data_IF_509456063509
#
_entry.id   IF_509456063509
#
_cell.length_a   1.000
_cell.length_b   1.000
_cell.length_c   1.000
_cell.angle_alpha   90.00
_cell.angle_beta   90.00
_cell.angle_gamma   90.00
#
_symmetry.space_group_name_H-M   'P 1'
#
loop_
_entity.id
_entity.type
_entity.pdbx_description
1 polymer ?
#
# COMPACT_ATOMS: atom_id res chain seq x y z
N UNK A 1 -8.44 8.15 -12.71
CA UNK A 1 -9.36 7.87 -11.53
C UNK A 1 -7.70 8.04 -10.43
N UNK A 2 -8.38 8.50 -9.73
CA UNK A 2 -6.90 8.94 -8.19
C UNK A 2 -6.86 7.60 -7.63
N UNK A 3 -5.84 7.06 -7.70
CA UNK A 3 -5.60 5.64 -6.81
C UNK A 3 -5.19 6.31 -5.29
N UNK A 4 -6.10 5.74 -4.52
CA UNK A 4 -5.84 6.50 -2.75
C UNK A 4 -4.98 5.19 -2.22
N UNK A 5 -5.16 3.90 -2.35
CA UNK A 5 -4.91 2.86 -1.69
C UNK A 5 -4.48 1.75 -2.59
N UNK A 6 -3.61 0.78 -2.09
CA UNK A 6 -3.09 0.04 -2.65
C UNK A 6 -3.09 -1.78 -1.85
N UNK A 7 -3.77 -2.54 -2.64
CA UNK A 7 -3.86 -4.16 -1.86
C UNK A 7 -2.46 -4.42 -1.94
N UNK A 8 -2.37 -5.93 -1.28
CA UNK A 8 -1.31 -6.43 -1.20
C UNK A 8 -0.40 -7.32 -2.45
N UNK A 9 -1.17 -6.96 -3.50
CA UNK A 9 -1.02 -7.69 -4.87
C UNK A 9 0.38 -6.11 -5.71
N UNK A 10 -0.29 -5.41 -5.40
CA UNK A 10 -0.04 -4.39 -6.20
C UNK A 10 1.41 -3.57 -5.20
N UNK A 11 0.84 -3.76 -3.64
CA UNK A 11 2.23 -3.69 -2.67
C UNK A 11 3.29 -4.61 -2.74
N UNK A 12 3.01 -5.45 -3.18
CA UNK A 12 4.36 -6.76 -3.20
C UNK A 12 4.74 -6.43 -4.62
N UNK A 13 4.39 -5.90 -5.75
CA UNK A 13 4.85 -5.67 -6.81
C UNK A 13 6.00 -4.11 -6.86
N UNK A 14 5.44 -3.14 -6.07
CA UNK A 14 6.29 -2.02 -5.55
C UNK A 14 7.83 -2.30 -4.53
N UNK A 15 6.97 -3.35 -3.68
CA UNK A 15 8.56 -3.41 -2.54
C UNK A 15 9.21 -4.92 -3.10
N UNK A 16 9.51 -5.03 -4.57
CA UNK A 16 9.54 -6.50 -4.65
C UNK A 16 9.87 -7.65 -3.17
N UNK A 17 8.46 -7.55 -3.06
CA UNK A 17 8.31 -8.46 -1.95
C UNK A 17 7.13 -9.77 -2.09
N UNK A 18 7.28 -10.84 -0.86
CA UNK A 18 6.05 -12.04 -1.06
C UNK A 18 4.98 -11.14 -1.13
N UNK A 19 4.19 -11.87 -1.40
CA UNK A 19 2.03 -11.05 -1.46
C UNK A 19 2.05 -11.19 0.01
N UNK A 20 2.55 -12.55 0.80
CA UNK A 20 1.77 -12.64 2.26
C UNK A 20 2.75 -11.64 2.94
N UNK A 21 3.97 -11.14 3.02
CA UNK A 21 5.00 -10.10 3.58
C UNK A 21 4.02 -8.69 3.20
N UNK A 22 3.99 -8.53 2.10
CA UNK A 22 2.78 -7.39 1.88
C UNK A 22 1.46 -6.81 2.22
N UNK A 23 1.09 -8.57 2.59
CA UNK A 23 -0.61 -8.38 3.62
C UNK A 23 -0.30 -8.36 5.64
N UNK A 24 1.31 -8.93 5.76
CA UNK A 24 1.06 -8.21 6.68
C UNK A 24 1.74 -6.77 7.23
N UNK A 25 2.37 -6.50 5.94
CA UNK A 25 2.65 -5.08 6.49
C UNK A 25 1.05 -3.87 6.66
N UNK A 26 0.52 -4.27 5.69
CA UNK A 26 -0.72 -4.20 5.21
C UNK A 26 -1.36 -4.12 6.67
N UNK A 27 -1.55 -5.23 6.90
CA UNK A 27 -2.50 -5.56 8.77
C UNK A 27 -2.09 -4.58 9.56
N UNK A 28 -0.43 -4.65 9.61
CA UNK A 28 0.59 -4.05 10.75
C UNK A 28 -0.15 -2.39 10.58
N UNK A 29 0.41 -1.88 9.68
CA UNK A 29 -0.06 -0.91 9.52
C UNK A 29 -1.63 0.34 9.63
N UNK A 30 -2.67 -0.83 8.62
CA UNK A 30 -3.90 -1.04 9.57
C UNK A 30 -4.31 -0.99 11.14
N UNK A 31 -3.39 -1.73 11.74
CA UNK A 31 -3.84 -1.78 13.12
C UNK A 31 -3.14 -0.42 13.58
N UNK A 32 -2.49 0.25 13.33
CA UNK A 32 -1.50 1.57 13.49
C UNK A 32 -2.81 2.61 12.93
N UNK A 33 -2.94 2.76 12.01
CA UNK A 33 -4.01 3.31 11.93
C UNK A 33 -5.19 3.52 12.51
N UNK A 34 -6.19 2.35 12.95
CA UNK A 34 -6.98 1.73 14.02
C UNK A 34 -6.63 2.63 15.89
N UNK A 35 -5.22 2.47 16.29
CA UNK A 35 -5.04 2.89 17.25
C UNK A 35 -4.70 4.29 17.46
N UNK A 36 -4.30 4.97 15.97
CA UNK A 36 -4.81 6.03 16.08
C UNK A 36 -5.97 7.06 15.87
N UNK A 37 -6.77 6.09 16.00
CA UNK A 37 -8.76 6.58 16.08
C UNK A 37 -9.35 6.34 14.60
N UNK A 38 -8.08 6.35 13.26
CA UNK A 38 -9.13 5.96 12.11
C UNK A 38 -9.55 4.47 12.05
N UNK A 39 -9.96 5.00 10.52
CA UNK A 39 -10.99 3.74 10.34
C UNK A 39 -10.05 3.11 8.97
N UNK A 40 -9.28 1.53 9.55
CA UNK A 40 -8.89 0.77 8.58
C UNK A 40 -9.87 -0.34 7.49
N UNK A 41 -9.21 -0.10 6.47
CA UNK A 41 -10.01 -0.83 5.53
C UNK A 41 -9.28 -2.42 4.94
N UNK A 42 -9.41 -3.53 5.14
CA UNK A 42 -9.33 -4.56 5.73
C UNK A 42 -8.55 -5.07 3.64
N UNK A 43 -7.14 -5.18 3.62
CA UNK A 43 -6.49 -5.97 2.96
C UNK A 43 -6.31 -5.03 2.01
N UNK A 44 -6.79 -3.27 2.22
CA UNK A 44 -6.12 -2.25 1.63
C UNK A 44 -5.13 -1.42 2.45
N UNK A 45 -4.78 -0.46 2.23
CA UNK A 45 -3.86 0.57 2.66
C UNK A 45 -3.92 1.76 2.02
N UNK A 46 -3.92 3.06 2.68
CA UNK A 46 -3.92 4.40 1.80
C UNK A 46 -2.11 4.49 1.61
N UNK A 47 -2.29 5.12 0.35
CA UNK A 47 -0.88 5.20 -0.60
C UNK A 47 -0.15 6.61 0.73
N UNK A 48 -0.98 7.67 1.24
CA UNK A 48 -0.07 8.42 2.13
C UNK A 48 0.70 7.52 3.45
N UNK A 49 -0.08 6.60 4.14
CA UNK A 49 0.08 5.95 4.75
C UNK A 49 1.59 5.31 4.48
N UNK A 50 1.48 4.39 3.52
CA UNK A 50 3.11 4.25 2.56
C UNK A 50 3.90 4.90 2.11
N UNK A 51 3.53 6.08 2.01
CA UNK A 51 4.76 6.74 1.77
C UNK A 51 4.99 7.56 3.17
N UNK A 52 4.37 7.58 4.09
CA UNK A 52 5.30 8.30 5.27
C UNK A 52 6.17 6.97 5.87
N UNK A 53 5.66 5.83 5.85
CA UNK A 53 6.29 4.57 6.56
C UNK A 53 7.89 3.90 5.47
N UNK A 54 7.36 4.31 3.93
CA UNK A 54 8.33 4.17 2.85
C UNK A 54 9.02 4.81 2.09
N UNK A 55 9.58 6.34 2.75
CA UNK A 55 9.82 7.75 2.35
C UNK A 55 10.84 7.33 1.12
N UNK A 56 11.38 5.88 0.88
CA UNK A 56 12.62 5.93 -0.04
C UNK A 56 11.82 5.07 -1.05
N UNK A 57 10.67 4.77 -1.33
CA UNK A 57 9.77 4.24 -2.29
C UNK A 57 9.57 5.27 -3.02
N UNK A 58 8.91 4.73 -4.30
CA UNK A 58 8.33 5.80 -5.54
C UNK A 58 6.84 5.27 -5.38
N UNK A 59 5.59 5.86 -4.73
CA UNK A 59 4.23 5.68 -5.24
C UNK A 59 4.24 6.65 -5.85
N UNK A 60 4.60 7.47 -6.78
CA UNK A 60 4.17 8.33 -7.90
C UNK A 60 3.61 7.93 -9.09
N UNK A 61 1.85 8.64 -9.80
CA UNK A 61 1.15 8.20 -10.48
C UNK A 61 1.92 7.60 -11.60
N UNK A 62 3.11 7.81 -11.91
CA UNK A 62 3.84 6.95 -12.62
C UNK A 62 3.93 5.36 -12.54
N UNK A 63 4.39 5.32 -11.34
CA UNK A 63 4.65 3.89 -10.96
C UNK A 63 3.09 3.18 -11.11
N UNK A 64 2.37 3.98 -10.12
CA UNK A 64 0.70 3.59 -10.30
C UNK A 64 0.23 3.07 -11.06
N UNK A 65 0.43 4.08 -12.59
CA UNK A 65 -0.19 3.54 -13.79
C UNK A 65 0.68 2.60 -14.70
N UNK A 66 2.44 1.95 -14.59
CA UNK A 66 2.86 1.14 -14.72
C UNK A 66 2.33 -0.47 -14.23
N UNK A 67 1.81 -0.38 -12.82
CA UNK A 67 1.16 -1.61 -12.33
C UNK A 67 -0.33 -1.72 -13.05
N UNK A 68 -1.43 -0.83 -13.49
CA UNK A 68 -2.56 -0.92 -14.00
C UNK A 68 -2.11 -1.48 -15.35
N UNK A 69 -1.14 -1.44 -16.18
CA UNK A 69 -0.31 -1.99 -17.23
C UNK A 69 -0.70 -3.41 -17.22
N UNK A 70 -0.01 -3.93 -16.10
CA UNK A 70 0.53 -5.74 -16.01
C UNK A 70 -0.66 -6.14 -15.26
N UNK A 71 -2.24 -5.25 -15.20
CA UNK A 71 -3.28 -5.99 -14.94
C UNK A 71 -3.84 -6.81 -15.89
#
# INVERSE_FOLDING_TARGET
MIKNHLDAKELSQILPISKSTASKIIRELNTQLESEGYIAIRGKIPIQMLQEKFPHVDFSESTLKELEVIK
#
